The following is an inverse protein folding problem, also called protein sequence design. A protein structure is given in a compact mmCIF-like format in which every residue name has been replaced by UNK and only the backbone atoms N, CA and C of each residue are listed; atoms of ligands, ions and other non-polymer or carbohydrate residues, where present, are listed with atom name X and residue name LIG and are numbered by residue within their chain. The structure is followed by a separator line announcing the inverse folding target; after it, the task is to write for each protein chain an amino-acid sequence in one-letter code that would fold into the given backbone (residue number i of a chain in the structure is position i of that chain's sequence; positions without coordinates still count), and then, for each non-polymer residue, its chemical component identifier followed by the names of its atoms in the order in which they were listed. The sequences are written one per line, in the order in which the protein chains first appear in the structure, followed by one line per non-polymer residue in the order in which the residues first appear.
data_IF_559525631998
#
_entry.id   IF_559525631998
#
_cell.length_a   1.000
_cell.length_b   1.000
_cell.length_c   1.000
_cell.angle_alpha   90.00
_cell.angle_beta   90.00
_cell.angle_gamma   90.00
#
_symmetry.space_group_name_H-M   'P 1'
#
loop_
_entity.id
_entity.type
_entity.pdbx_description
1 polymer ?
#
# COMPACT_ATOMS: atom_id res chain seq x y z
N UNK A 1 -13.28 -5.47 5.87
CA UNK A 1 -14.92 -4.99 6.31
C UNK A 1 -15.37 -6.27 5.54
N UNK A 2 -15.01 -7.01 4.41
CA UNK A 2 -15.86 -7.92 4.39
C UNK A 2 -15.66 -9.06 5.38
N UNK A 3 -14.87 -9.44 6.07
CA UNK A 3 -14.52 -10.40 7.65
C UNK A 3 -15.86 -9.44 8.64
N UNK A 4 -15.97 -8.21 8.77
CA UNK A 4 -16.32 -7.97 9.82
C UNK A 4 -18.06 -7.67 9.68
N UNK A 5 -18.59 -7.86 8.24
CA UNK A 5 -19.48 -8.14 7.61
C UNK A 5 -19.87 -9.71 7.76
N UNK A 6 -19.49 -11.04 8.20
CA UNK A 6 -19.60 -11.93 8.61
C UNK A 6 -19.29 -12.86 7.08
N UNK A 7 -18.94 -12.40 6.56
CA UNK A 7 -18.09 -13.24 5.11
C UNK A 7 -17.03 -14.09 5.16
N UNK A 8 -16.78 -15.46 5.41
CA UNK A 8 -15.59 -16.20 5.18
C UNK A 8 -14.37 -15.53 4.33
N UNK A 9 -13.08 -14.76 4.69
CA UNK A 9 -12.52 -14.15 3.76
C UNK A 9 -11.17 -15.34 3.76
N UNK A 10 -10.50 -15.85 3.05
CA UNK A 10 -8.95 -15.91 2.70
C UNK A 10 -8.20 -14.81 2.47
N UNK A 11 -6.95 -14.38 2.60
CA UNK A 11 -6.27 -13.74 2.01
C UNK A 11 -4.42 -14.36 1.61
N UNK A 12 -4.57 -14.75 0.60
CA UNK A 12 -3.62 -15.20 0.12
C UNK A 12 -2.13 -14.22 -0.38
N UNK A 13 -0.89 -14.46 0.13
CA UNK A 13 0.22 -13.46 -0.26
C UNK A 13 1.21 -14.68 -0.49
N UNK A 14 1.72 -14.24 -1.70
CA UNK A 14 2.98 -14.73 -2.32
C UNK A 14 4.35 -14.76 -1.19
N UNK A 15 4.28 -13.43 -0.57
CA UNK A 15 5.35 -12.60 0.09
C UNK A 15 5.62 -13.69 1.54
N UNK A 16 6.74 -13.60 2.35
CA UNK A 16 6.34 -14.42 3.32
C UNK A 16 5.70 -13.69 5.06
N UNK A 17 5.20 -12.88 4.37
CA UNK A 17 4.42 -11.48 5.01
C UNK A 17 4.08 -10.24 3.92
N UNK A 18 3.08 -10.01 4.71
CA UNK A 18 2.43 -8.82 4.01
C UNK A 18 3.39 -7.69 3.72
N UNK A 19 3.50 -7.39 2.34
CA UNK A 19 4.02 -5.97 2.09
C UNK A 19 5.30 -6.72 1.32
N UNK A 20 5.94 -8.07 2.04
CA UNK A 20 7.48 -8.28 1.38
C UNK A 20 7.64 -8.20 -0.08
N UNK A 21 6.37 -8.02 -1.11
CA UNK A 21 6.91 -7.28 -2.34
C UNK A 21 6.92 -6.35 -2.78
N UNK A 22 6.47 -5.65 -1.49
CA UNK A 22 5.75 -4.11 -2.30
C UNK A 22 6.49 -3.23 -1.98
N UNK A 23 7.22 -2.22 -3.14
CA UNK A 23 8.45 -1.60 -3.27
C UNK A 23 7.59 -0.37 -3.44
N UNK A 24 6.71 0.30 -3.58
CA UNK A 24 5.94 1.22 -3.99
C UNK A 24 5.25 2.14 -2.47
N UNK A 25 5.26 3.12 -2.57
CA UNK A 25 4.17 3.94 -1.42
C UNK A 25 5.33 4.38 -0.11
N UNK A 26 5.14 5.61 -0.26
CA UNK A 26 6.15 6.25 1.14
C UNK A 26 5.07 7.29 1.99
N UNK A 27 3.79 7.22 1.27
CA UNK A 27 2.63 8.30 1.39
C UNK A 27 1.36 7.55 1.90
N UNK A 28 0.42 7.81 2.75
CA UNK A 28 -0.98 7.23 2.91
C UNK A 28 -1.65 8.79 3.29
N UNK A 29 -3.16 8.65 2.73
CA UNK A 29 -3.48 9.45 2.78
C UNK A 29 -5.01 9.19 3.83
N UNK A 30 -4.91 10.05 4.86
CA UNK A 30 -5.48 9.85 6.09
C UNK A 30 -7.37 9.45 6.09
N UNK A 31 -7.83 10.34 5.27
CA UNK A 31 -9.59 10.51 5.37
C UNK A 31 -9.77 9.44 4.81
N UNK A 32 -9.76 8.21 4.02
CA UNK A 32 -9.38 7.16 3.32
C UNK A 32 -9.57 5.95 4.17
N UNK A 33 -9.07 6.19 5.13
CA UNK A 33 -8.12 5.01 6.14
C UNK A 33 -8.66 5.20 7.53
N UNK A 34 -9.35 6.67 8.31
CA UNK A 34 -9.93 6.96 9.20
C UNK A 34 -11.13 6.40 8.72
N UNK A 35 -12.13 6.20 7.51
CA UNK A 35 -13.41 5.58 7.26
C UNK A 35 -13.59 4.21 8.18
N UNK A 36 -12.24 3.36 7.93
CA UNK A 36 -12.23 2.33 8.31
C UNK A 36 -11.44 1.87 9.57
N UNK A 37 -10.61 2.64 10.39
CA UNK A 37 -9.83 2.43 10.95
C UNK A 37 -9.71 4.38 11.82
N UNK A 38 -10.31 4.65 12.67
CA UNK A 38 -11.22 6.02 13.28
C UNK A 38 -9.21 6.17 13.75
N UNK A 39 -9.01 5.70 14.62
CA UNK A 39 -8.05 5.63 15.55
C UNK A 39 -6.67 5.18 15.01
N UNK A 40 -6.57 5.26 13.42
CA UNK A 40 -5.30 4.57 13.08
C UNK A 40 -3.92 5.37 13.13
N UNK A 41 -4.20 6.86 13.94
CA UNK A 41 -2.85 7.56 14.33
C UNK A 41 -2.84 7.02 15.43
N UNK A 42 -3.12 5.87 16.19
CA UNK A 42 -2.65 5.94 17.65
C UNK A 42 -2.11 4.37 17.35
N UNK A 43 -2.72 3.53 15.95
CA UNK A 43 -2.40 2.24 16.08
C UNK A 43 -1.68 1.71 15.23
N UNK A 44 -1.71 2.64 14.07
CA UNK A 44 -0.94 2.19 12.84
C UNK A 44 0.64 2.77 13.07
N UNK A 45 1.41 2.08 12.25
CA UNK A 45 3.14 2.31 12.63
C UNK A 45 3.29 3.37 10.98
N UNK A 46 3.14 4.66 11.53
CA UNK A 46 3.39 5.86 10.86
C UNK A 46 4.65 6.32 11.26
N UNK A 47 5.16 6.78 10.28
CA UNK A 47 6.52 7.28 10.75
C UNK A 47 6.38 9.13 10.85
N UNK A 48 5.98 9.82 9.75
CA UNK A 48 5.77 11.42 9.97
C UNK A 48 4.25 11.81 8.93
N UNK A 49 3.72 12.95 10.00
CA UNK A 49 2.57 13.68 9.70
C UNK A 49 3.40 14.66 8.17
N UNK A 50 2.85 14.64 6.88
CA UNK A 50 2.87 15.14 6.12
C UNK A 50 2.02 16.81 6.20
N UNK A 51 3.55 17.48 6.41
CA UNK A 51 2.83 19.03 6.85
C UNK A 51 3.41 20.33 5.90
N UNK A 52 4.51 19.89 4.78
CA UNK A 52 5.04 20.40 4.23
C UNK A 52 4.85 19.52 2.30
N UNK A 53 4.04 20.55 1.74
CA UNK A 53 4.16 19.99 0.23
C UNK A 53 5.17 20.84 -0.34
N UNK A 54 6.55 20.22 -0.96
CA UNK A 54 7.31 20.68 -1.51
C UNK A 54 7.26 20.57 -3.46
N UNK A 55 7.61 21.56 -4.27
CA UNK A 55 7.66 21.08 -5.34
C UNK A 55 8.81 22.10 -6.02
N UNK A 56 10.13 21.15 -6.62
CA UNK A 56 10.83 21.45 -7.06
C UNK A 56 10.96 21.64 -8.77
N UNK A 57 11.96 22.49 -9.14
CA UNK A 57 12.83 22.84 -10.32
C UNK A 57 13.82 22.98 -10.17
N UNK A 58 14.59 21.72 -10.95
CA UNK A 58 15.93 21.53 -10.95
C UNK A 58 16.54 21.88 -12.30
N UNK A 59 17.77 22.15 -12.22
CA UNK A 59 19.00 22.33 -13.03
C UNK A 59 20.30 22.02 -12.55
N UNK A 60 21.33 22.06 -13.29
CA UNK A 60 22.79 21.44 -12.84
C UNK A 60 23.04 22.05 -11.68
N UNK A 61 22.81 23.57 -11.70
CA UNK A 61 23.57 24.32 -10.53
C UNK A 61 22.66 25.16 -9.94
N UNK A 62 21.33 24.79 -10.24
CA UNK A 62 20.42 25.90 -9.30
C UNK A 62 18.72 24.91 -9.18
N UNK A 63 18.49 25.04 -8.20
CA UNK A 63 16.59 24.75 -7.48
C UNK A 63 16.23 25.91 -7.13
N UNK A 64 14.89 26.06 -7.39
CA UNK A 64 13.64 26.43 -6.93
C UNK A 64 12.83 25.77 -6.62
N UNK A 65 12.27 25.80 -5.33
CA UNK A 65 11.53 25.23 -4.45
C UNK A 65 10.19 25.92 -4.39
N UNK A 66 9.41 25.80 -4.17
CA UNK A 66 7.64 26.37 -3.57
C UNK A 66 7.16 25.06 -2.81
N UNK A 67 7.57 25.93 -1.38
CA UNK A 67 6.98 25.03 0.10
C UNK A 67 5.67 25.66 0.22
N UNK A 68 4.59 24.64 0.17
CA UNK A 68 3.52 25.01 1.05
C UNK A 68 2.96 24.05 2.40
N UNK A 69 2.62 24.90 3.16
CA UNK A 69 2.17 24.74 4.61
C UNK A 69 0.83 25.19 5.12
N UNK A 70 0.56 24.59 5.76
CA UNK A 70 -1.02 25.42 6.45
C UNK A 70 -1.40 24.84 8.18
N UNK A 71 -1.53 25.43 8.53
CA UNK A 71 -2.61 24.38 9.96
C UNK A 71 -3.72 23.44 9.63
N UNK A 72 -4.03 23.84 8.86
CA UNK A 72 -5.14 22.54 8.49
C UNK A 72 -3.97 21.34 8.54
N UNK A 73 -3.32 21.10 7.70
CA UNK A 73 -2.37 20.19 8.32
C UNK A 73 -1.66 19.54 9.34
N UNK A 74 -1.56 20.12 10.49
CA UNK A 74 -1.62 19.50 11.47
C UNK A 74 -3.10 19.07 12.17
N UNK A 75 -4.27 19.06 11.78
CA UNK A 75 -5.46 18.83 12.28
C UNK A 75 -5.07 17.37 12.59
N UNK A 76 -5.93 16.75 13.37
CA UNK A 76 -5.77 15.03 13.07
C UNK A 76 -6.75 14.50 12.60
N UNK A 77 -6.41 13.28 11.87
CA UNK A 77 -6.85 12.52 10.45
C UNK A 77 -6.98 13.81 9.06
N UNK A 78 -6.11 15.02 8.99
CA UNK A 78 -6.03 15.77 8.32
C UNK A 78 -4.60 14.75 7.25
N UNK A 79 -5.12 15.16 5.72
CA UNK A 79 -3.81 15.11 5.03
C UNK A 79 -3.32 13.57 4.94
N UNK A 80 -2.26 13.62 5.28
CA UNK A 80 -1.25 12.39 4.78
C UNK A 80 0.19 12.22 6.10
N UNK A 81 0.07 10.88 6.20
CA UNK A 81 1.72 10.71 6.79
C UNK A 81 2.45 10.14 5.65
N UNK A 82 4.38 9.71 6.14
CA UNK A 82 4.99 8.85 5.29
C UNK A 82 4.49 7.67 6.25
N UNK A 83 5.08 6.41 5.73
CA UNK A 83 5.01 4.92 6.01
C UNK A 83 6.10 4.29 5.27
N UNK A 84 6.56 3.71 6.17
CA UNK A 84 7.16 2.56 5.80
C UNK A 84 6.58 1.12 5.13
N UNK A 85 6.10 0.97 4.09
CA UNK A 85 5.25 0.09 3.40
C UNK A 85 5.09 -1.54 4.27
N UNK A 86 6.40 -2.35 4.46
CA UNK A 86 6.86 -3.38 5.14
C UNK A 86 5.82 -3.17 6.61
N UNK A 87 6.14 -2.85 7.77
CA UNK A 87 5.58 -2.87 8.70
C UNK A 87 3.84 -2.55 8.50
N UNK A 88 3.75 -1.31 7.26
CA UNK A 88 2.10 -0.44 7.71
C UNK A 88 1.21 -1.86 7.11
N UNK A 89 2.00 -2.80 5.95
CA UNK A 89 0.90 -3.82 5.59
C UNK A 89 0.82 -5.10 6.42
N UNK A 90 1.86 -5.19 7.12
CA UNK A 90 1.43 -6.46 8.23
C UNK A 90 0.71 -5.38 9.16
N UNK A 91 0.81 -4.57 10.15
CA UNK A 91 -0.40 -4.05 10.68
C UNK A 91 -1.76 -4.19 10.02
N UNK A 92 -2.05 -3.72 8.32
CA UNK A 92 -3.16 -3.94 8.32
C UNK A 92 -3.41 -4.96 7.52
N UNK A 93 -2.97 -6.05 7.72
CA UNK A 93 -3.16 -7.88 7.58
C UNK A 93 -3.52 -8.21 8.54
N UNK A 94 -2.67 -7.70 9.91
CA UNK A 94 -3.24 -8.48 11.16
C UNK A 94 -4.57 -7.60 11.50
N UNK A 95 -5.11 -6.49 11.31
CA UNK A 95 -6.01 -5.79 11.65
C UNK A 95 -7.47 -6.45 10.50
N UNK A 96 -7.11 -7.46 9.62
CA UNK A 96 -7.81 -8.24 8.85
C UNK A 96 -8.22 -9.75 9.63
N UNK A 97 -7.38 -10.27 10.29
CA UNK A 97 -7.25 -11.25 11.00
C UNK A 97 -7.96 -10.90 11.91
N UNK A 98 -7.55 -9.88 12.61
CA UNK A 98 -8.61 -9.44 13.83
C UNK A 98 -10.19 -9.18 13.74
N UNK A 99 -10.37 -9.36 12.41
CA UNK A 99 -11.66 -9.14 11.96
C UNK A 99 -12.33 -10.46 11.43
N UNK A 100 -11.48 -11.54 11.60
CA UNK A 100 -12.11 -12.77 11.29
C UNK A 100 -11.38 -13.52 9.56
N UNK A 101 -10.45 -12.67 9.02
CA UNK A 101 -10.30 -12.87 7.87
C UNK A 101 -8.99 -14.04 8.06
N UNK A 102 -8.59 -15.40 7.09
CA UNK A 102 -7.47 -16.06 7.64
C UNK A 102 -6.74 -15.62 6.34
N UNK A 103 -5.66 -15.18 6.76
CA UNK A 103 -3.95 -14.96 6.05
C UNK A 103 -2.80 -16.38 5.75
N UNK A 104 -3.01 -16.38 4.48
CA UNK A 104 -2.18 -17.09 4.33
C UNK A 104 -0.58 -16.97 3.39
N UNK A 105 0.59 -17.22 4.22
CA UNK A 105 1.72 -16.75 3.42
C UNK A 105 3.19 -17.54 2.64
N UNK A 106 3.84 -16.96 1.99
CA UNK A 106 4.49 -17.58 1.40
C UNK A 106 3.85 -18.75 0.40
N UNK A 107 2.62 -18.73 -0.58
CA UNK A 107 1.93 -19.41 -1.51
C UNK A 107 1.57 -18.16 -2.69
N UNK A 108 2.36 -19.09 -3.68
CA UNK A 108 1.61 -18.64 -4.75
C UNK A 108 0.66 -18.90 -5.65
N UNK A 109 0.00 -17.99 -5.79
CA UNK A 109 -1.70 -18.66 -6.71
C UNK A 109 -0.71 -18.64 -8.49
N UNK A 110 -1.20 -19.67 -8.90
CA UNK A 110 -0.80 -19.81 -10.32
C UNK A 110 -1.91 -19.51 -11.17
N UNK A 111 -2.86 -20.53 -10.83
CA UNK A 111 -4.14 -20.16 -12.15
C UNK A 111 -5.17 -19.87 -11.18
N UNK A 112 -6.03 -19.15 -12.15
CA UNK A 112 -7.67 -19.03 -12.00
C UNK A 112 -8.20 -20.69 -12.31
N UNK A 113 -9.04 -21.39 -11.49
CA UNK A 113 -10.48 -22.49 -11.45
C UNK A 113 -11.65 -21.80 -11.91
N UNK A 114 -11.60 -22.53 -12.88
CA UNK A 114 -12.93 -22.13 -13.78
C UNK A 114 -14.10 -23.02 -13.96
N UNK A 115 -15.39 -22.94 -13.97
CA UNK A 115 -16.67 -24.10 -14.33
C UNK A 115 -16.43 -24.08 -15.57
N UNK A 116 -17.79 -25.27 -15.95
CA UNK A 116 -17.59 -25.35 -17.36
C UNK A 116 -18.32 -24.30 -18.68
N UNK A 117 -18.57 -22.78 -17.23
CA UNK A 117 -19.21 -22.03 -18.16
C UNK A 117 -18.42 -20.87 -18.43
N UNK A 118 -17.18 -21.07 -17.81
CA UNK A 118 -15.66 -20.23 -17.64
C UNK A 118 -15.99 -19.25 -16.56
N UNK A 119 -16.76 -19.21 -15.76
CA UNK A 119 -16.95 -18.48 -14.38
C UNK A 119 -15.72 -18.50 -13.57
N UNK A 120 -15.17 -17.64 -12.85
CA UNK A 120 -14.01 -17.93 -12.04
C UNK A 120 -15.33 -18.15 -10.29
N UNK A 121 -14.87 -19.59 -10.14
CA UNK A 121 -15.05 -20.57 -9.16
C UNK A 121 -13.82 -20.57 -8.12
N UNK A 122 -12.82 -20.04 -8.03
CA UNK A 122 -11.40 -20.48 -7.15
C UNK A 122 -10.13 -19.67 -7.70
N UNK A 123 -9.38 -20.42 -7.14
CA UNK A 123 -7.73 -20.18 -7.58
C UNK A 123 -7.50 -21.64 -6.64
N UNK A 124 -6.02 -21.94 -7.58
CA UNK A 124 -4.84 -23.12 -7.97
C UNK A 124 -3.76 -22.50 -7.21
N UNK A 125 -2.95 -23.10 -6.40
CA UNK A 125 -2.03 -22.94 -5.74
C UNK A 125 -1.22 -24.70 -5.48
N UNK A 126 -0.03 -24.83 -6.42
CA UNK A 126 0.84 -25.92 -6.74
C UNK A 126 -0.52 -27.10 -7.03
N UNK A 127 -0.39 -28.12 -5.93
CA UNK A 127 -1.95 -29.17 -5.89
C UNK A 127 -2.93 -28.85 -5.36
N UNK A 128 -2.92 -28.02 -4.79
CA UNK A 128 -4.14 -27.00 -4.40
C UNK A 128 -5.13 -26.51 -4.72
N UNK A 129 -7.17 -26.78 -5.08
CA UNK A 129 -7.81 -25.86 -5.52
C UNK A 129 -8.66 -25.55 -4.49
N UNK A 130 -8.31 -24.46 -4.05
CA UNK A 130 -9.59 -23.44 -3.18
C UNK A 130 -10.50 -22.42 -3.58
N UNK A 131 -12.01 -22.94 -3.64
CA UNK A 131 -13.13 -22.39 -3.76
C UNK A 131 -13.65 -21.47 -3.36
N UNK A 132 -14.06 -20.61 -4.31
CA UNK A 132 -15.08 -19.37 -3.23
C UNK A 132 -15.80 -18.80 -4.57
N UNK A 133 -17.30 -18.04 -3.65
CA UNK A 133 -17.81 -17.59 -4.54
C UNK A 133 -17.13 -16.40 -5.60
N UNK A 134 -16.12 -15.43 -5.21
CA UNK A 134 -15.51 -14.48 -5.28
C UNK A 134 -14.40 -14.87 -5.11
N UNK A 135 -13.65 -14.31 -5.89
CA UNK A 135 -11.87 -14.06 -6.30
C UNK A 135 -12.03 -12.59 -6.40
N UNK A 136 -10.95 -11.41 -5.32
CA UNK A 136 -10.49 -10.53 -5.51
C UNK A 136 -8.74 -10.58 -6.28
N UNK A 137 -8.82 -10.52 -7.16
CA UNK A 137 -7.17 -10.36 -7.48
C UNK A 137 -6.53 -9.17 -7.60
N UNK A 138 -5.33 -8.76 -6.47
CA UNK A 138 -4.85 -7.69 -5.93
C UNK A 138 -3.21 -7.62 -6.34
N UNK A 139 -3.31 -8.73 -7.46
CA UNK A 139 -1.58 -9.08 -7.96
C UNK A 139 -0.82 -7.72 -8.27
N UNK A 140 -1.54 -7.11 -8.26
CA UNK A 140 -0.61 -5.84 -9.04
C UNK A 140 -0.18 -5.45 -10.27
N UNK A 141 1.01 -4.72 -10.49
CA UNK A 141 1.30 -4.42 -11.65
C UNK A 141 1.77 -5.78 -12.76
N UNK A 142 2.08 -7.09 -12.10
CA UNK A 142 2.13 -7.74 -13.13
C UNK A 142 1.13 -8.29 -13.25
N UNK A 143 0.09 -8.44 -12.69
CA UNK A 143 -1.13 -8.74 -13.68
C UNK A 143 -1.25 -10.20 -14.09
N UNK A 144 -0.55 -11.36 -13.38
CA UNK A 144 -0.64 -12.62 -13.62
C UNK A 144 -1.55 -13.43 -13.75
N UNK A 145 -2.60 -13.28 -12.41
CA UNK A 145 -3.59 -13.65 -12.65
C UNK A 145 -4.68 -12.55 -13.01
N UNK A 146 -4.90 -11.45 -13.32
CA UNK A 146 -5.69 -10.97 -13.81
C UNK A 146 -5.71 -10.73 -15.23
N UNK A 147 -4.39 -11.09 -15.98
CA UNK A 147 -4.54 -11.75 -17.26
C UNK A 147 -5.10 -12.43 -17.76
N UNK A 148 -4.99 -13.78 -17.28
CA UNK A 148 -5.97 -15.28 -17.01
C UNK A 148 -7.68 -14.45 -17.51
N UNK A 149 -7.88 -14.06 -15.76
CA UNK A 149 -9.17 -13.27 -15.98
C UNK A 149 -10.10 -12.70 -16.99
N UNK A 150 -8.90 -11.31 -17.53
CA UNK A 150 -9.75 -10.78 -18.36
C UNK A 150 -9.23 -10.65 -19.86
N UNK A 151 -8.43 -11.72 -20.01
CA UNK A 151 -7.63 -11.71 -21.64
C UNK A 151 -6.63 -10.56 -21.71
N UNK A 152 -6.55 -9.62 -20.82
CA UNK A 152 -5.89 -8.50 -21.36
C UNK A 152 -4.38 -8.63 -21.59
N UNK A 153 -4.35 -8.09 -23.02
CA UNK A 153 -2.84 -8.20 -23.47
C UNK A 153 -1.62 -7.47 -21.98
N UNK A 154 -0.74 -7.23 -21.91
CA UNK A 154 0.48 -6.15 -21.58
C UNK A 154 0.46 -5.65 -21.60
N UNK A 155 0.36 -4.09 -21.00
CA UNK A 155 0.47 -2.66 -21.19
C UNK A 155 2.22 -2.92 -22.12
N UNK A 156 1.85 -1.72 -23.13
CA UNK A 156 3.09 -1.69 -23.69
C UNK A 156 4.25 -0.66 -22.82
N UNK A 157 5.07 -0.68 -23.26
CA UNK A 157 6.51 -0.26 -22.55
C UNK A 157 5.96 1.62 -22.28
N UNK A 158 5.78 2.10 -23.63
CA UNK A 158 5.08 3.53 -22.95
C UNK A 158 3.99 3.84 -22.00
N UNK A 159 3.50 2.62 -22.11
CA UNK A 159 2.32 2.71 -20.90
C UNK A 159 2.86 2.40 -18.85
N UNK A 160 4.37 1.93 -18.91
CA UNK A 160 4.54 1.82 -17.46
C UNK A 160 6.02 2.59 -17.51
N UNK A 161 5.87 2.92 -16.11
CA UNK A 161 6.75 3.74 -15.76
C UNK A 161 7.53 2.68 -14.51
N UNK A 162 8.73 3.02 -14.45
CA UNK A 162 9.95 2.08 -13.78
C UNK A 162 10.39 3.21 -12.53
N UNK A 163 9.91 2.62 -11.03
CA UNK A 163 10.45 3.68 -10.47
C UNK A 163 11.42 3.07 -9.21
N UNK A 164 11.92 4.12 -8.61
CA UNK A 164 13.07 3.52 -7.94
C UNK A 164 12.84 3.77 -6.67
N UNK A 165 12.59 3.23 -5.56
CA UNK A 165 12.78 3.27 -3.91
C UNK A 165 13.93 3.38 -3.35
N UNK A 166 14.43 4.54 -2.32
CA UNK A 166 15.74 4.20 -1.70
C UNK A 166 15.12 4.94 -0.36
N UNK A 167 15.19 4.19 1.03
CA UNK A 167 15.23 4.55 2.19
C UNK A 167 16.67 4.72 2.70
N UNK A 168 16.69 6.14 3.43
CA UNK A 168 17.73 6.28 3.97
C UNK A 168 17.67 6.75 5.20
N UNK A 169 18.45 6.17 6.09
CA UNK A 169 17.86 6.27 8.15
C UNK A 169 18.80 7.20 8.01
N UNK A 170 18.14 8.54 8.87
CA UNK A 170 19.18 9.22 9.10
C UNK A 170 18.57 9.77 10.77
N UNK A 171 18.92 10.79 12.10
CA UNK A 171 18.75 10.92 12.88
C UNK A 171 17.47 12.05 12.45
N UNK A 172 16.85 12.02 13.64
CA UNK A 172 14.98 12.99 13.51
C UNK A 172 15.62 14.15 13.76
N UNK A 173 16.45 14.90 14.08
CA UNK A 173 16.86 16.28 14.12
C UNK A 173 17.30 16.52 12.73
N UNK A 174 18.04 15.71 11.94
CA UNK A 174 18.68 15.67 10.78
C UNK A 174 17.65 15.78 9.39
N UNK A 175 17.01 14.84 9.64
CA UNK A 175 15.57 14.61 8.43
C UNK A 175 14.77 16.09 9.16
N UNK A 176 14.22 16.71 10.29
CA UNK A 176 13.76 17.82 10.51
C UNK A 176 14.65 19.11 9.88
N UNK A 177 15.78 19.14 10.04
CA UNK A 177 16.83 19.83 9.61
C UNK A 177 16.85 19.92 8.15
N UNK A 178 16.68 19.08 7.52
CA UNK A 178 17.01 18.97 6.08
C UNK A 178 15.43 19.19 4.86
N UNK A 179 14.28 18.42 5.44
CA UNK A 179 13.28 19.11 4.81
C UNK A 179 12.40 20.14 5.32
N UNK A 180 12.69 21.10 6.88
CA UNK A 180 12.57 22.12 7.21
C UNK A 180 11.04 22.45 7.87
N UNK A 181 10.96 21.00 8.58
CA UNK A 181 9.48 20.89 9.33
C UNK A 181 9.32 21.23 10.73
N UNK A 182 8.62 21.41 11.05
CA UNK A 182 8.57 22.04 12.51
C UNK A 182 8.68 21.55 13.70
N UNK A 183 8.88 20.28 13.28
CA UNK A 183 9.17 19.11 15.08
C UNK A 183 10.31 18.17 14.11
N UNK A 184 10.10 17.31 15.07
CA UNK A 184 10.75 15.70 14.18
C UNK A 184 9.38 14.57 14.12
N UNK A 185 8.52 14.73 14.61
CA UNK A 185 7.45 13.67 14.35
C UNK A 185 6.68 14.58 12.69
N UNK A 186 7.25 15.36 12.32
CA UNK A 186 6.82 16.78 10.81
C UNK A 186 7.75 16.24 9.76
N UNK A 187 7.11 16.14 8.40
CA UNK A 187 7.38 15.50 7.59
C UNK A 187 7.30 16.30 6.34
N UNK A 188 7.73 16.80 5.21
CA UNK A 188 7.45 16.78 3.76
C UNK A 188 7.56 16.01 2.78
N UNK A 189 6.17 16.40 1.80
CA UNK A 189 6.35 15.15 0.60
C UNK A 189 7.26 16.51 -0.36
N UNK A 190 7.91 15.81 -1.07
CA UNK A 190 8.38 16.37 -2.25
C UNK A 190 8.75 15.83 -3.37
#
# INVERSE_FOLDING_TARGET
ELARSGKSVLLIERGNYAGAKNMTGGRIYSHSLAKVFPDFEQEAPLERKITHEKISLLAPDACFTVDFSSEAMLAPNSDSYSVLRAPFDQWLASKAEEAGAEAIYGIAVESLVKDETGKVIGVKAGEDEITADVVLLCDGVNSLLTKQAVGAARPPASGIAVGIKQTIELPPSVITDRVLSGSDEEGAAW
#
